data_IF_010385548371
#
_entry.id   IF_010385548371
#
_cell.length_a   1.000
_cell.length_b   1.000
_cell.length_c   1.000
_cell.angle_alpha   90.00
_cell.angle_beta   90.00
_cell.angle_gamma   90.00
#
_symmetry.space_group_name_H-M   'P 1'
#
loop_
_entity.id
_entity.type
_entity.pdbx_description
1 polymer ?
#
# COMPACT_ATOMS: atom_id res chain seq x y z
N UNK A 1 12.30 4.54 13.08
CA UNK A 1 10.67 4.03 12.84
C UNK A 1 10.28 2.95 13.44
N UNK A 2 9.08 3.13 14.67
CA UNK A 2 8.78 1.90 15.37
C UNK A 2 7.87 0.84 14.14
N UNK A 3 7.32 -0.50 14.76
CA UNK A 3 6.60 -0.92 13.66
C UNK A 3 4.90 -0.12 13.95
N UNK A 4 5.08 0.75 15.29
CA UNK A 4 3.85 0.90 15.27
C UNK A 4 3.16 1.76 14.91
N UNK A 5 4.39 3.11 14.68
CA UNK A 5 4.40 4.40 13.98
C UNK A 5 3.93 4.05 12.81
N UNK A 6 4.95 3.14 12.06
CA UNK A 6 4.58 2.66 10.47
C UNK A 6 3.56 2.34 10.27
N UNK A 7 2.33 1.47 11.08
CA UNK A 7 1.36 1.00 11.37
C UNK A 7 0.01 2.02 11.08
N UNK A 8 0.70 2.88 12.08
CA UNK A 8 -0.26 4.00 12.26
C UNK A 8 -0.41 5.22 10.94
N UNK A 9 0.93 4.98 10.43
CA UNK A 9 1.07 5.74 9.00
C UNK A 9 0.40 5.04 7.88
N UNK A 10 0.53 4.05 7.74
CA UNK A 10 -0.23 3.11 6.76
C UNK A 10 -2.09 3.33 6.87
N UNK A 11 -2.08 3.22 8.08
CA UNK A 11 -4.16 3.45 8.25
C UNK A 11 -3.89 4.63 7.94
N UNK A 12 -3.57 6.00 8.32
CA UNK A 12 -3.99 6.99 7.85
C UNK A 12 -4.13 7.68 6.59
N UNK A 13 -2.78 7.18 5.34
CA UNK A 13 -2.89 6.93 4.10
C UNK A 13 -4.12 6.39 3.83
N UNK A 14 -4.57 4.94 4.05
CA UNK A 14 -5.46 4.28 3.49
C UNK A 14 -6.21 5.11 3.77
N UNK A 15 -7.39 5.82 5.31
CA UNK A 15 -8.18 6.40 5.14
C UNK A 15 -8.25 7.64 4.50
N UNK A 16 -7.06 8.41 4.35
CA UNK A 16 -7.18 9.38 3.00
C UNK A 16 -7.57 9.08 1.84
N UNK A 17 -7.42 7.90 1.52
CA UNK A 17 -7.35 7.54 0.26
C UNK A 17 -9.15 6.75 -0.04
N UNK A 18 -9.61 6.43 0.69
CA UNK A 18 -10.48 5.83 0.90
C UNK A 18 -11.43 6.88 1.12
N UNK A 19 -11.73 7.99 1.99
CA UNK A 19 -12.47 9.01 2.29
C UNK A 19 -12.22 10.02 1.33
N UNK A 20 -11.77 10.41 0.92
CA UNK A 20 -11.36 11.46 -0.04
C UNK A 20 -12.28 11.41 -1.30
N UNK A 21 -13.23 12.05 -1.90
CA UNK A 21 -13.92 11.58 -2.98
C UNK A 21 -13.86 11.64 -4.37
N UNK A 22 -12.55 13.11 -3.90
CA UNK A 22 -11.92 13.03 -5.60
C UNK A 22 -11.11 11.69 -6.00
N UNK A 23 -9.95 11.39 -4.68
CA UNK A 23 -8.93 10.49 -5.04
C UNK A 23 -9.75 8.63 -5.44
N UNK A 24 -10.95 8.66 -4.02
CA UNK A 24 -11.91 7.67 -4.32
C UNK A 24 -12.49 6.96 -5.55
N UNK A 25 -12.97 8.07 -6.11
CA UNK A 25 -13.86 8.85 -7.67
C UNK A 25 -12.38 8.13 -8.57
N UNK A 26 -11.69 8.61 -8.53
CA UNK A 26 -10.52 8.29 -10.11
C UNK A 26 -9.82 7.04 -9.77
N UNK A 27 -9.84 6.43 -8.47
CA UNK A 27 -9.86 5.33 -8.78
C UNK A 27 -10.37 4.31 -9.02
N UNK A 28 -11.32 4.14 -8.57
CA UNK A 28 -12.88 3.12 -9.27
C UNK A 28 -12.73 3.47 -10.71
N UNK A 29 -12.72 5.13 -11.33
CA UNK A 29 -12.65 5.41 -12.57
C UNK A 29 -11.81 4.25 -13.50
N UNK A 30 -10.36 3.94 -13.16
CA UNK A 30 -9.35 3.33 -13.56
C UNK A 30 -10.16 2.02 -13.65
N UNK A 31 -10.16 1.75 -12.31
CA UNK A 31 -10.64 0.34 -12.43
C UNK A 31 -11.46 -0.04 -13.47
N UNK A 32 -12.61 0.40 -13.52
CA UNK A 32 -13.76 0.24 -14.34
C UNK A 32 -12.92 0.25 -15.62
N UNK A 33 -12.38 1.39 -16.38
CA UNK A 33 -12.06 1.67 -17.56
C UNK A 33 -11.25 1.34 -18.37
N UNK A 34 -10.05 0.55 -17.06
CA UNK A 34 -9.19 -0.34 -17.55
C UNK A 34 -8.80 -0.96 -18.93
N UNK A 35 -9.81 -1.62 -18.87
CA UNK A 35 -9.73 -2.60 -20.02
C UNK A 35 -10.25 -2.21 -21.25
N UNK A 36 -11.21 -0.80 -21.14
CA UNK A 36 -11.96 -0.39 -22.82
C UNK A 36 -11.39 0.48 -23.29
N UNK A 37 -10.21 1.24 -22.41
CA UNK A 37 -9.02 2.49 -23.13
C UNK A 37 -7.83 2.13 -22.55
N UNK A 38 -6.92 2.31 -23.65
CA UNK A 38 -5.60 1.93 -23.36
C UNK A 38 -4.74 3.27 -22.77
N UNK A 39 -5.25 3.80 -22.59
CA UNK A 39 -4.44 5.36 -21.93
C UNK A 39 -4.74 5.20 -20.41
N UNK A 40 -5.80 5.08 -20.18
CA UNK A 40 -6.36 4.71 -18.68
C UNK A 40 -5.76 3.48 -18.58
N UNK A 41 -5.13 2.34 -19.01
CA UNK A 41 -4.93 0.84 -18.71
C UNK A 41 -3.57 1.38 -18.15
N UNK A 42 -2.90 2.21 -18.99
CA UNK A 42 -1.87 2.89 -18.98
C UNK A 42 -1.01 3.37 -17.48
N UNK A 43 -2.48 4.18 -17.54
CA UNK A 43 -2.44 5.20 -16.05
C UNK A 43 -2.74 4.51 -14.74
N UNK A 44 -3.62 3.58 -14.70
CA UNK A 44 -3.66 2.82 -14.20
C UNK A 44 -2.71 1.68 -13.40
N UNK A 45 -1.62 1.23 -14.09
CA UNK A 45 -0.38 0.63 -14.02
C UNK A 45 0.67 1.91 -13.51
N UNK A 46 0.69 2.62 -14.03
CA UNK A 46 1.51 3.77 -13.50
C UNK A 46 1.44 4.41 -12.01
N UNK A 47 -0.02 4.87 -11.73
CA UNK A 47 -0.48 5.12 -10.43
C UNK A 47 -0.54 4.19 -9.31
N UNK A 48 -0.99 2.94 -9.76
CA UNK A 48 -1.28 1.94 -8.83
C UNK A 48 -0.43 0.51 -8.86
N UNK A 49 0.61 0.74 -9.64
CA UNK A 49 1.95 -0.10 -9.49
C UNK A 49 3.23 0.41 -9.53
N UNK A 50 3.45 0.74 -10.28
CA UNK A 50 4.45 1.50 -10.21
C UNK A 50 5.11 2.22 -9.07
N UNK A 51 4.13 3.70 -9.63
CA UNK A 51 4.77 4.67 -8.78
C UNK A 51 4.69 4.04 -6.85
N UNK A 52 3.97 3.23 -6.56
CA UNK A 52 3.58 3.00 -5.19
C UNK A 52 5.02 1.54 -5.44
N UNK A 53 5.66 1.02 -6.08
CA UNK A 53 6.60 -0.18 -5.68
C UNK A 53 7.91 0.92 -6.00
N UNK A 54 7.70 2.19 -6.63
CA UNK A 54 9.09 2.89 -6.69
C UNK A 54 9.20 3.54 -4.89
N UNK A 55 7.97 4.42 -4.81
CA UNK A 55 7.82 5.07 -3.22
C UNK A 55 8.65 4.21 -1.82
N UNK A 56 7.66 2.58 -2.09
CA UNK A 56 7.62 1.45 -1.28
C UNK A 56 9.13 1.16 -1.25
N UNK A 57 9.89 0.90 -2.13
CA UNK A 57 11.51 0.55 -2.80
C UNK A 57 12.90 1.68 -2.07
N UNK A 58 12.25 2.41 -2.31
CA UNK A 58 13.10 3.81 -1.77
C UNK A 58 12.85 3.66 0.15
N UNK A 59 11.82 3.62 -0.03
CA UNK A 59 11.67 2.89 1.51
C UNK A 59 12.27 2.14 2.54
N UNK A 60 11.88 1.23 1.76
CA UNK A 60 12.83 -0.38 2.21
C UNK A 60 14.46 0.31 2.09
N UNK A 61 15.14 0.86 0.89
CA UNK A 61 16.54 1.14 0.97
C UNK A 61 17.10 2.15 2.26
N UNK A 62 15.77 2.90 2.53
CA UNK A 62 16.28 3.88 3.62
C UNK A 62 16.02 3.32 5.29
N UNK A 63 15.17 2.08 5.15
CA UNK A 63 15.11 1.13 6.13
C UNK A 63 16.10 0.35 6.59
N UNK A 64 16.68 -0.12 5.18
CA UNK A 64 17.88 -0.85 5.59
C UNK A 64 19.07 -0.59 6.11
N UNK A 65 19.36 0.76 5.22
CA UNK A 65 20.44 1.38 5.60
C UNK A 65 20.54 2.14 6.97
N UNK A 66 19.21 2.63 7.46
CA UNK A 66 18.86 3.03 8.68
C UNK A 66 19.58 2.02 10.05
N UNK A 67 19.60 1.19 9.38
CA UNK A 67 19.69 -0.53 10.21
C UNK A 67 18.57 -1.08 11.03
N UNK A 68 17.24 -0.49 10.51
CA UNK A 68 16.18 -0.97 10.67
C UNK A 68 15.57 -2.21 10.47
N UNK A 69 15.72 -2.49 9.52
CA UNK A 69 15.54 -3.84 8.92
C UNK A 69 16.46 -4.60 8.03
N UNK A 70 17.02 -5.74 8.21
CA UNK A 70 17.87 -6.57 7.31
C UNK A 70 17.87 -6.22 5.79
N UNK A 71 19.52 -6.66 5.80
CA UNK A 71 19.53 -6.56 3.86
C UNK A 71 18.84 -7.85 3.39
N UNK A 72 17.80 -6.78 2.28
CA UNK A 72 17.31 -7.82 1.27
C UNK A 72 16.99 -7.42 0.13
N UNK A 73 16.30 -7.57 -0.89
CA UNK A 73 16.55 -6.95 -1.89
C UNK A 73 14.98 -6.67 -1.65
N UNK A 74 15.08 -5.10 -1.44
CA UNK A 74 14.67 -3.40 -1.18
C UNK A 74 12.90 -3.79 -2.45
N UNK A 75 13.10 -3.92 -3.11
CA UNK A 75 12.38 -4.40 -4.31
C UNK A 75 11.06 -5.45 -3.72
N UNK A 76 11.35 -6.85 -3.59
CA UNK A 76 10.39 -7.87 -3.21
C UNK A 76 10.03 -6.85 -2.11
N UNK A 77 10.93 -6.71 -1.06
CA UNK A 77 10.40 -6.02 0.33
C UNK A 77 9.47 -5.55 -0.03
N UNK A 78 9.09 -4.23 -0.74
CA UNK A 78 8.37 -3.25 -1.25
C UNK A 78 6.61 -3.91 -1.77
N UNK A 79 7.20 -5.11 -2.09
CA UNK A 79 6.43 -5.57 -3.31
C UNK A 79 5.22 -6.67 -1.99
N UNK A 80 6.04 -6.93 -1.07
CA UNK A 80 5.07 -7.74 -0.23
C UNK A 80 4.83 -6.76 0.72
N UNK A 81 5.40 -5.75 1.20
CA UNK A 81 4.89 -4.90 2.13
C UNK A 81 3.38 -3.91 1.59
N UNK A 82 3.45 -3.86 0.30
CA UNK A 82 2.45 -2.87 -0.40
C UNK A 82 1.55 -3.36 -1.19
N UNK A 83 1.83 -5.06 -2.14
CA UNK A 83 0.53 -5.56 -2.52
C UNK A 83 -0.34 -5.89 -1.88
N UNK A 84 -0.61 -6.36 -0.38
CA UNK A 84 -1.60 -6.64 0.35
C UNK A 84 -2.45 -5.60 0.59
N UNK A 85 -1.99 -4.27 0.95
CA UNK A 85 -2.44 -2.54 1.49
C UNK A 85 -3.25 -2.72 -0.06
N UNK A 86 -2.62 -3.19 -1.45
CA UNK A 86 -3.78 -2.22 -2.34
C UNK A 86 -4.90 -3.46 -2.83
N UNK A 87 -4.74 -4.64 -2.04
CA UNK A 87 -5.80 -5.17 -2.58
C UNK A 87 -6.97 -4.87 -1.21
N UNK A 88 -6.50 -4.66 0.00
CA UNK A 88 -7.55 -4.53 1.09
C UNK A 88 -8.05 -2.69 1.06
N UNK A 89 -7.55 -2.21 -0.12
CA UNK A 89 -8.00 -1.04 -0.39
C UNK A 89 -9.38 -1.63 -0.76
N UNK A 90 -9.14 -1.73 -2.31
CA UNK A 90 -9.87 -2.58 -3.49
C UNK A 90 -11.05 -3.51 -2.50
N UNK A 91 -11.00 -4.27 -1.71
CA UNK A 91 -12.00 -4.82 -1.03
C UNK A 91 -12.96 -3.51 0.02
N UNK A 92 -12.21 -2.90 0.62
CA UNK A 92 -12.49 -1.45 1.38
C UNK A 92 -13.70 -0.36 0.51
N UNK A 93 -13.49 -0.62 -0.96
CA UNK A 93 -14.10 0.13 -2.24
C UNK A 93 -15.58 -0.19 -2.23
N UNK A 94 -15.20 -2.11 -2.43
CA UNK A 94 -16.46 -3.45 -2.38
C UNK A 94 -17.07 -2.68 -1.15
N UNK A 95 -16.83 -3.18 0.00
CA UNK A 95 -17.44 -3.48 1.23
C UNK A 95 -16.95 -2.84 2.26
N UNK A 96 -17.60 -1.02 2.21
CA UNK A 96 -17.09 -0.12 2.66
C UNK A 96 -17.32 0.09 4.93
N UNK A 97 -18.47 -1.07 4.57
CA UNK A 97 -18.24 -1.70 6.17
C UNK A 97 -17.23 -2.33 6.79
N UNK A 98 -16.39 -3.48 5.95
CA UNK A 98 -15.62 -3.72 6.41
C UNK A 98 -14.20 -3.18 6.99
N UNK A 99 -14.18 -1.74 6.55
CA UNK A 99 -12.85 -0.78 7.37
C UNK A 99 -12.23 -1.16 8.43
N UNK A 100 -12.98 -1.22 9.17
CA UNK A 100 -12.36 -1.47 10.61
C UNK A 100 -11.72 -3.08 10.93
N UNK A 101 -12.21 -3.72 10.25
CA UNK A 101 -11.82 -5.23 9.90
C UNK A 101 -10.36 -5.08 9.63
N UNK A 102 -10.17 -4.80 7.98
CA UNK A 102 -9.46 -4.04 7.27
C UNK A 102 -8.10 -3.01 8.00
N UNK A 103 -8.16 -2.61 8.88
CA UNK A 103 -7.41 -1.58 9.50
C UNK A 103 -6.90 -2.42 10.38
N UNK A 104 -7.44 -3.48 11.45
CA UNK A 104 -6.67 -4.54 11.98
C UNK A 104 -5.97 -5.04 11.22
N UNK A 105 -6.40 -5.62 10.06
CA UNK A 105 -5.89 -6.44 9.60
C UNK A 105 -4.52 -5.90 8.59
N UNK A 106 -4.56 -4.73 8.35
CA UNK A 106 -3.02 -3.77 8.11
C UNK A 106 -2.34 -3.66 9.53
N UNK A 107 -2.88 -3.19 10.60
CA UNK A 107 -1.64 -3.15 11.42
C UNK A 107 -1.04 -4.51 11.53
N UNK A 108 -1.69 -5.63 11.75
CA UNK A 108 -1.31 -6.93 12.16
C UNK A 108 0.16 -7.42 10.78
N UNK A 109 -0.36 -7.11 9.71
CA UNK A 109 0.40 -6.83 8.41
C UNK A 109 1.83 -6.39 8.76
N UNK A 110 1.70 -4.91 8.99
CA UNK A 110 2.75 -4.20 8.78
C UNK A 110 3.71 -4.15 10.23
N UNK A 111 3.13 -4.76 11.67
CA UNK A 111 3.66 -5.51 12.68
C UNK A 111 4.57 -6.99 12.57
N UNK A 112 3.91 -7.77 11.40
CA UNK A 112 4.48 -9.22 11.15
C UNK A 112 5.38 -8.81 9.83
N UNK A 113 5.48 -7.70 9.42
CA UNK A 113 6.32 -7.27 8.17
C UNK A 113 8.00 -6.94 8.86
N UNK A 114 7.96 -6.25 9.91
CA UNK A 114 8.61 -5.61 10.50
C UNK A 114 9.53 -6.50 11.62
N UNK A 115 8.42 -7.47 12.28
CA UNK A 115 9.10 -8.99 13.25
C UNK A 115 10.11 -9.57 12.38
N UNK A 116 9.42 -9.87 10.99
CA UNK A 116 10.41 -10.83 9.69
C UNK A 116 11.61 -10.12 9.60
N UNK A 117 11.66 -8.62 8.89
CA UNK A 117 12.42 -8.15 8.35
C UNK A 117 13.45 -7.22 9.63
N UNK A 118 12.81 -7.45 11.02
CA UNK A 118 13.77 -6.86 11.78
C UNK A 118 15.60 -7.65 11.93
N UNK A 119 16.14 -5.98 12.04
CA UNK A 119 17.37 -6.62 12.05
C UNK A 119 17.59 -6.57 13.23
#
# INVERSE_FOLDING_TARGET
MTAEAAAGLVQGQMKYILHNTRISKGRKLLLIEQFRNKELAQLQTKQNYEDILHYFTGMMRFLIREGTLKNADPLIMAAQFSFPIIVWINLCDREPEREEEVMELVRKHVMQFFEIYRK
#
